data_IF_635278255868
#
_entry.id   IF_635278255868
#
_cell.length_a   1.000
_cell.length_b   1.000
_cell.length_c   1.000
_cell.angle_alpha   90.00
_cell.angle_beta   90.00
_cell.angle_gamma   90.00
#
_symmetry.space_group_name_H-M   'P 1'
#
loop_
_entity.id
_entity.type
_entity.pdbx_description
1 polymer ?
#
# COMPACT_ATOMS: atom_id res chain seq x y z
N UNK A 1 -4.48 -7.22 -39.94
CA UNK A 1 -4.94 -7.69 -38.00
C UNK A 1 -3.78 -6.79 -37.27
N UNK A 2 -4.33 -5.49 -36.77
CA UNK A 2 -3.60 -4.83 -36.25
C UNK A 2 -3.51 -5.74 -34.85
N UNK A 3 -2.46 -5.31 -34.13
CA UNK A 3 -1.81 -6.37 -32.78
C UNK A 3 -1.92 -5.25 -32.19
N UNK A 4 -2.95 -5.03 -31.39
CA UNK A 4 -3.15 -4.22 -30.58
C UNK A 4 -2.69 -4.50 -28.90
N UNK A 5 -1.24 -4.00 -29.05
CA UNK A 5 -1.17 -4.14 -27.26
C UNK A 5 -1.72 -4.29 -26.19
N UNK A 6 -1.82 -5.19 -25.25
CA UNK A 6 -2.78 -5.00 -23.84
C UNK A 6 -2.54 -3.63 -23.24
N UNK A 7 -2.92 -3.24 -22.47
CA UNK A 7 -3.04 -2.15 -21.55
C UNK A 7 -3.52 -2.37 -20.31
N UNK A 8 -2.19 -2.42 -19.55
CA UNK A 8 -2.57 -2.96 -18.17
C UNK A 8 -3.20 -1.66 -17.58
N UNK A 9 -4.68 -2.03 -17.08
CA UNK A 9 -5.91 -1.30 -16.40
C UNK A 9 -5.69 -1.66 -14.47
N UNK A 10 -5.29 -0.50 -13.65
CA UNK A 10 -5.90 -0.95 -12.15
C UNK A 10 -6.50 -0.13 -12.09
N UNK A 11 -7.58 -0.61 -11.44
CA UNK A 11 -8.76 -0.32 -11.06
C UNK A 11 -9.33 0.10 -9.54
N UNK A 12 -9.47 1.20 -8.63
CA UNK A 12 -9.62 0.92 -7.87
C UNK A 12 -10.81 -0.60 -7.06
N UNK A 13 -11.11 -0.85 -6.10
CA UNK A 13 -12.22 -1.94 -6.11
C UNK A 13 -13.63 -1.16 -5.55
N UNK A 14 -13.79 -0.03 -5.28
CA UNK A 14 -14.68 0.70 -5.42
C UNK A 14 -15.51 0.93 -6.87
N UNK A 15 -14.67 1.00 -7.96
CA UNK A 15 -14.83 0.82 -9.30
C UNK A 15 -15.59 -0.67 -9.66
N UNK A 16 -14.29 -1.74 -9.38
CA UNK A 16 -14.79 -3.26 -10.02
C UNK A 16 -16.04 -3.79 -8.65
N UNK A 17 -16.28 -2.92 -7.50
CA UNK A 17 -18.04 -3.45 -6.82
C UNK A 17 -18.78 -2.41 -7.32
N UNK A 18 -18.52 -2.17 -8.13
CA UNK A 18 -19.80 -1.19 -8.95
C UNK A 18 -20.06 -1.62 -9.95
N UNK A 19 -19.22 -1.80 -10.70
CA UNK A 19 -19.49 -2.53 -12.46
C UNK A 19 -19.81 -4.33 -11.74
N UNK A 20 -19.46 -4.76 -10.86
CA UNK A 20 -19.95 -6.45 -10.34
C UNK A 20 -21.54 -6.01 -10.00
N UNK A 21 -21.94 -4.77 -9.23
CA UNK A 21 -23.13 -4.65 -8.75
C UNK A 21 -24.01 -4.45 -9.62
N UNK A 22 -23.94 -3.45 -10.83
CA UNK A 22 -24.54 -3.04 -11.91
C UNK A 22 -24.64 -4.33 -13.56
N UNK A 23 -23.61 -5.66 -13.07
CA UNK A 23 -23.86 -6.68 -13.85
C UNK A 23 -25.18 -7.79 -13.10
N UNK A 24 -24.96 -7.55 -12.02
CA UNK A 24 -25.71 -8.83 -11.07
C UNK A 24 -27.02 -7.71 -10.94
N UNK A 25 -27.57 -6.16 -11.71
CA UNK A 25 -28.56 -6.14 -10.71
C UNK A 25 -29.81 -6.50 -12.62
N UNK A 26 -31.23 -6.36 -12.03
CA UNK A 26 -32.47 -6.78 -12.82
C UNK A 26 -33.14 -5.38 -13.32
N UNK A 27 -32.09 -4.52 -13.02
CA UNK A 27 -32.34 -2.63 -13.81
C UNK A 27 -31.80 -2.78 -15.24
N UNK A 28 -32.50 -2.96 -16.02
CA UNK A 28 -31.89 -2.85 -17.87
C UNK A 28 -30.44 -1.86 -17.92
N UNK A 29 -31.04 -0.73 -17.35
CA UNK A 29 -30.16 0.48 -17.45
C UNK A 29 -28.75 0.44 -16.86
N UNK A 30 -28.70 -0.46 -15.44
CA UNK A 30 -27.34 -0.81 -15.03
C UNK A 30 -26.49 -1.76 -15.50
N UNK A 31 -27.91 -2.98 -16.72
CA UNK A 31 -26.94 -3.71 -16.98
C UNK A 31 -25.82 -3.34 -18.16
N UNK A 32 -27.04 -2.13 -18.72
CA UNK A 32 -26.36 -1.49 -20.47
C UNK A 32 -25.20 -0.72 -20.20
N UNK A 33 -25.06 0.03 -18.92
CA UNK A 33 -23.96 0.84 -18.30
C UNK A 33 -22.71 -0.01 -17.91
N UNK A 34 -23.05 -1.54 -17.74
CA UNK A 34 -21.93 -2.09 -17.24
C UNK A 34 -21.10 -2.77 -18.38
N UNK A 35 -22.48 -3.05 -19.41
CA UNK A 35 -21.87 -3.86 -21.27
C UNK A 35 -21.10 -3.16 -21.77
N UNK A 36 -21.23 -1.19 -21.98
CA UNK A 36 -20.82 -0.49 -22.18
C UNK A 36 -19.30 -0.01 -21.99
N UNK A 37 -19.62 -0.43 -20.45
CA UNK A 37 -17.86 -0.63 -19.53
C UNK A 37 -17.38 -1.76 -20.63
N UNK A 38 -18.03 -3.10 -20.14
CA UNK A 38 -16.75 -4.17 -20.42
C UNK A 38 -16.37 -3.99 -22.19
N UNK A 39 -17.57 -3.51 -23.27
CA UNK A 39 -17.25 -3.36 -24.37
C UNK A 39 -15.92 -2.25 -24.75
N UNK A 40 -16.02 -0.82 -23.82
CA UNK A 40 -15.35 0.08 -24.25
C UNK A 40 -13.84 -0.63 -23.81
N UNK A 41 -13.87 -0.79 -22.64
CA UNK A 41 -12.37 -1.86 -22.08
C UNK A 41 -11.82 -2.55 -22.83
N UNK A 42 -12.58 -3.84 -23.48
CA UNK A 42 -12.20 -4.79 -24.46
C UNK A 42 -11.79 -3.66 -25.84
N UNK A 43 -12.11 -3.10 -26.08
CA UNK A 43 -12.17 -2.16 -27.24
C UNK A 43 -10.65 -1.48 -27.16
N UNK A 44 -10.47 -0.58 -25.95
CA UNK A 44 -9.15 -0.52 -25.81
C UNK A 44 -8.16 -1.10 -25.31
N UNK A 45 -8.34 -2.53 -25.43
CA UNK A 45 -7.04 -3.27 -25.52
C UNK A 45 -6.63 -3.44 -24.14
N UNK A 46 -7.41 -3.13 -22.95
CA UNK A 46 -7.67 -2.95 -21.60
C UNK A 46 -7.69 -4.46 -21.09
N UNK A 47 -6.66 -4.97 -20.17
CA UNK A 47 -6.92 -5.86 -19.38
C UNK A 47 -6.34 -5.32 -17.90
N UNK A 48 -7.24 -6.02 -17.19
CA UNK A 48 -7.71 -5.33 -15.46
C UNK A 48 -5.78 -5.91 -14.54
N UNK A 49 -5.09 -4.92 -14.12
CA UNK A 49 -4.32 -5.62 -13.10
C UNK A 49 -4.58 -5.55 -11.92
N UNK A 50 -4.53 -7.08 -11.41
CA UNK A 50 -4.94 -7.21 -9.77
C UNK A 50 -3.77 -7.85 -9.28
N UNK A 51 -4.19 -7.66 -7.76
CA UNK A 51 -3.74 -7.86 -6.50
C UNK A 51 -4.40 -8.55 -5.19
N UNK A 52 -3.50 -8.97 -4.32
CA UNK A 52 -4.21 -10.07 -3.53
C UNK A 52 -4.89 -9.03 -2.97
N UNK A 53 -4.83 -7.16 -2.74
CA UNK A 53 -5.46 -6.41 -1.97
C UNK A 53 -6.71 -5.65 -2.61
N UNK A 54 -6.81 -5.97 -4.04
CA UNK A 54 -8.21 -6.45 -4.35
C UNK A 54 -9.32 -7.23 -4.11
N UNK A 55 -8.82 -8.47 -3.79
CA UNK A 55 -9.24 -9.65 -3.78
C UNK A 55 -9.85 -9.33 -2.06
N UNK A 56 -8.99 -8.95 -1.18
CA UNK A 56 -9.07 -8.50 0.05
C UNK A 56 -10.27 -7.59 0.17
N UNK A 57 -10.14 -6.42 -0.47
CA UNK A 57 -11.77 -5.81 -0.36
C UNK A 57 -12.91 -6.20 -1.23
N UNK A 58 -12.46 -6.77 -2.23
CA UNK A 58 -14.26 -7.63 -2.84
C UNK A 58 -14.89 -8.26 -2.17
N UNK A 59 -14.03 -9.34 -1.64
CA UNK A 59 -14.32 -10.71 -1.09
C UNK A 59 -14.93 -10.74 0.00
N UNK A 60 -13.81 -9.97 1.18
CA UNK A 60 -14.28 -9.38 2.39
C UNK A 60 -15.66 -8.62 3.27
N UNK A 61 -16.78 -8.26 2.04
CA UNK A 61 -18.07 -7.71 2.16
C UNK A 61 -18.34 -8.20 3.22
N UNK A 62 -19.07 -7.68 4.51
CA UNK A 62 -20.01 -8.57 4.75
C UNK A 62 -21.27 -9.19 4.46
N UNK A 63 -21.76 -8.74 3.04
CA UNK A 63 -22.75 -9.17 2.76
C UNK A 63 -22.27 -10.46 2.06
N UNK A 64 -22.60 -11.85 2.00
CA UNK A 64 -22.22 -12.89 1.23
C UNK A 64 -23.16 -12.43 -0.34
N UNK A 65 -24.10 -12.27 -0.13
CA UNK A 65 -24.23 -12.24 -1.86
C UNK A 65 -23.63 -11.16 -2.96
N UNK A 66 -23.47 -9.98 -1.93
CA UNK A 66 -22.33 -9.00 -2.69
C UNK A 66 -20.65 -9.50 -2.78
N UNK A 67 -20.22 -10.61 -2.20
CA UNK A 67 -19.33 -11.14 -2.32
C UNK A 67 -18.98 -12.29 -3.11
N UNK A 68 -20.42 -12.92 -3.30
CA UNK A 68 -20.69 -13.97 -4.88
C UNK A 68 -20.52 -13.20 -5.57
N UNK A 69 -21.67 -12.08 -6.14
CA UNK A 69 -21.36 -11.19 -7.53
C UNK A 69 -20.24 -10.62 -7.65
N UNK A 70 -19.36 -10.19 -7.00
CA UNK A 70 -18.04 -9.44 -7.09
C UNK A 70 -17.18 -10.39 -7.60
N UNK A 71 -17.12 -12.15 -6.93
CA UNK A 71 -16.49 -13.17 -7.29
C UNK A 71 -17.14 -13.65 -9.04
N UNK A 72 -18.38 -13.41 -8.95
CA UNK A 72 -19.08 -13.97 -10.19
C UNK A 72 -18.49 -13.10 -11.33
N UNK A 73 -18.33 -11.58 -11.21
CA UNK A 73 -17.85 -10.44 -11.98
C UNK A 73 -16.07 -10.81 -12.41
N UNK A 74 -15.32 -11.23 -11.26
CA UNK A 74 -14.31 -11.57 -11.34
C UNK A 74 -13.81 -12.99 -12.35
N UNK A 75 -14.65 -13.78 -12.04
CA UNK A 75 -14.74 -14.91 -12.82
C UNK A 75 -14.72 -15.36 -14.55
N UNK A 76 -16.12 -14.39 -14.27
CA UNK A 76 -16.28 -14.07 -16.17
C UNK A 76 -15.51 -13.14 -16.86
N UNK A 77 -13.99 -12.82 -16.40
CA UNK A 77 -12.94 -11.98 -17.13
C UNK A 77 -12.60 -13.04 -17.65
N UNK A 78 -12.37 -13.05 -19.61
CA UNK A 78 -11.61 -13.68 -19.89
C UNK A 78 -10.07 -13.91 -20.30
N UNK A 79 -9.80 -12.69 -19.53
CA UNK A 79 -7.91 -12.45 -19.29
C UNK A 79 -7.72 -11.24 -18.19
N UNK A 80 -6.92 -12.05 -17.16
CA UNK A 80 -6.16 -10.40 -16.80
C UNK A 80 -5.21 -10.50 -16.52
N UNK A 81 -4.26 -9.93 -15.75
CA UNK A 81 -2.97 -9.83 -14.90
C UNK A 81 -3.28 -9.79 -13.47
N UNK A 82 -2.35 -10.17 -13.07
CA UNK A 82 -2.53 -10.53 -11.89
C UNK A 82 -1.02 -10.06 -11.41
N UNK A 83 -0.29 -9.58 -10.09
CA UNK A 83 0.77 -9.69 -9.19
C UNK A 83 1.10 -11.19 -9.09
N UNK A 84 2.18 -11.70 -9.27
CA UNK A 84 2.41 -12.71 -9.33
C UNK A 84 3.03 -13.11 -7.75
N UNK A 85 2.46 -14.56 -6.99
CA UNK A 85 3.20 -14.85 -5.69
C UNK A 85 4.97 -14.94 -6.15
N UNK A 86 5.86 -14.27 -5.30
CA UNK A 86 6.94 -14.56 -5.94
C UNK A 86 7.94 -16.14 -5.41
N UNK A 87 7.02 -16.73 -4.91
CA UNK A 87 7.56 -17.77 -4.58
C UNK A 87 6.43 -18.98 -5.58
N UNK A 88 6.35 -18.78 -6.65
CA UNK A 88 5.48 -19.17 -7.37
C UNK A 88 4.42 -20.46 -7.14
N UNK A 89 3.45 -19.57 -5.91
CA UNK A 89 2.40 -20.31 -5.07
C UNK A 89 1.09 -19.79 -6.68
N UNK A 90 -0.12 -21.01 -6.74
CA UNK A 90 -1.14 -20.57 -7.43
C UNK A 90 -1.78 -19.47 -7.00
N UNK A 91 -1.74 -18.86 -5.93
CA UNK A 91 -1.97 -17.22 -5.44
C UNK A 91 -2.08 -16.20 -6.11
N UNK A 92 -2.62 -15.69 -5.94
CA UNK A 92 -2.13 -13.69 -6.13
C UNK A 92 -1.69 -13.00 -5.13
N UNK A 93 -0.61 -12.78 -5.86
CA UNK A 93 0.54 -11.79 -5.06
C UNK A 93 0.12 -10.47 -4.57
N UNK A 94 0.46 -9.75 -3.43
CA UNK A 94 0.18 -8.71 -2.75
C UNK A 94 1.15 -7.83 -3.35
N UNK A 95 0.97 -6.69 -2.56
CA UNK A 95 2.28 -5.77 -2.48
C UNK A 95 3.91 -5.74 -2.01
N UNK A 96 4.09 -6.51 -1.14
CA UNK A 96 4.77 -7.85 -0.43
C UNK A 96 5.50 -8.62 -1.76
N UNK A 97 4.83 -9.25 -2.61
CA UNK A 97 5.56 -10.04 -3.51
C UNK A 97 5.94 -8.85 -4.55
N UNK A 98 5.18 -8.03 -5.18
CA UNK A 98 5.99 -6.69 -6.00
C UNK A 98 7.36 -6.16 -5.42
N UNK A 99 6.64 -5.63 -4.29
CA UNK A 99 8.42 -5.84 -3.43
C UNK A 99 9.22 -6.41 -3.60
N UNK A 100 9.27 -8.31 -3.09
CA UNK A 100 9.61 -9.15 -3.15
C UNK A 100 10.45 -9.02 -4.90
N UNK A 101 9.78 -8.78 -5.73
CA UNK A 101 10.57 -8.50 -7.19
C UNK A 101 11.31 -7.48 -7.35
N UNK A 102 10.84 -6.08 -6.76
CA UNK A 102 12.09 -5.22 -6.95
C UNK A 102 13.06 -5.11 -5.84
N UNK A 103 13.45 -5.80 -4.64
CA UNK A 103 14.45 -6.30 -3.96
C UNK A 103 15.22 -7.14 -4.29
N UNK A 104 14.51 -8.02 -5.30
CA UNK A 104 15.29 -9.19 -5.82
C UNK A 104 16.25 -8.11 -7.10
N UNK A 105 15.59 -7.95 -7.99
CA UNK A 105 16.06 -6.43 -9.29
C UNK A 105 16.77 -5.55 -8.53
N UNK A 106 16.67 -4.95 -7.11
CA UNK A 106 17.54 -4.23 -6.84
C UNK A 106 18.70 -4.61 -6.19
N UNK A 107 19.05 -5.67 -5.67
CA UNK A 107 19.97 -6.61 -4.68
C UNK A 107 20.57 -7.01 -6.20
N UNK A 108 20.36 -7.46 -6.95
CA UNK A 108 21.03 -8.29 -8.28
C UNK A 108 22.00 -7.14 -8.82
N UNK A 109 21.38 -6.20 -9.38
CA UNK A 109 22.17 -5.14 -9.86
C UNK A 109 21.77 -3.94 -8.62
N UNK A 110 23.35 -3.45 -8.10
CA UNK A 110 23.35 -2.43 -7.25
C UNK A 110 23.42 -1.27 -7.57
N UNK A 111 23.65 -1.03 -8.68
CA UNK A 111 23.71 0.62 -9.39
C UNK A 111 22.24 1.13 -10.19
N UNK A 112 21.43 -0.22 -10.09
CA UNK A 112 20.09 0.39 -10.54
C UNK A 112 19.56 1.57 -10.30
N UNK A 113 19.33 2.38 -10.52
CA UNK A 113 18.21 3.72 -10.61
C UNK A 113 16.56 2.56 -10.48
N UNK A 114 15.75 3.33 -9.42
CA UNK A 114 14.29 3.07 -9.52
C UNK A 114 13.52 2.76 -10.73
N UNK A 115 14.01 3.50 -12.25
CA UNK A 115 13.28 2.91 -13.00
C UNK A 115 13.63 1.42 -14.07
N UNK A 116 15.39 0.97 -13.63
CA UNK A 116 15.44 0.09 -14.28
C UNK A 116 15.27 -1.13 -13.18
N UNK A 117 15.23 -1.09 -11.83
CA UNK A 117 14.32 -1.80 -10.96
C UNK A 117 13.09 -1.87 -11.46
N UNK A 118 12.18 -1.02 -11.76
CA UNK A 118 11.29 -1.20 -12.34
C UNK A 118 10.60 -2.34 -13.42
N UNK A 119 12.26 -1.70 -14.51
CA UNK A 119 11.55 -2.63 -15.32
C UNK A 119 12.33 -4.15 -15.36
N UNK A 120 13.06 -4.24 -14.46
CA UNK A 120 13.85 -5.79 -14.35
C UNK A 120 12.55 -6.48 -13.44
N UNK A 121 12.00 -5.57 -12.59
CA UNK A 121 10.99 -6.40 -11.48
C UNK A 121 9.48 -6.88 -12.46
N UNK A 122 9.40 -5.72 -13.28
CA UNK A 122 8.34 -6.28 -14.43
C UNK A 122 8.35 -7.38 -15.35
N UNK A 123 9.66 -7.79 -15.56
CA UNK A 123 9.62 -9.08 -16.37
C UNK A 123 9.30 -10.29 -15.42
N UNK A 124 9.17 -10.49 -14.74
CA UNK A 124 8.88 -11.78 -13.68
C UNK A 124 7.70 -11.76 -12.72
N UNK A 125 7.34 -10.20 -12.87
CA UNK A 125 6.03 -9.92 -11.68
C UNK A 125 4.33 -10.35 -12.20
N UNK A 126 4.13 -10.20 -13.73
CA UNK A 126 2.71 -10.43 -13.90
C UNK A 126 2.64 -12.20 -14.35
N UNK A 127 1.43 -12.36 -13.47
CA UNK A 127 0.83 -13.63 -14.30
C UNK A 127 -1.05 -13.25 -15.05
N UNK A 128 -0.33 -13.57 -15.95
CA UNK A 128 -1.74 -13.49 -17.18
C UNK A 128 -2.52 -14.98 -17.39
N UNK A 129 -3.56 -14.80 -16.71
CA UNK A 129 -4.41 -15.85 -16.57
C UNK A 129 -6.46 -15.25 -16.76
N UNK A 130 -7.17 -16.68 -17.06
CA UNK A 130 -8.51 -16.11 -16.75
C UNK A 130 -9.02 -15.91 -15.34
N UNK A 131 -9.65 -15.26 -15.32
CA UNK A 131 -10.82 -14.24 -13.96
C UNK A 131 -10.98 -16.08 -13.49
N UNK A 132 -11.96 -16.99 -14.18
CA UNK A 132 -12.00 -18.19 -13.76
C UNK A 132 -11.14 -19.02 -12.64
N UNK A 133 -9.90 -19.20 -13.10
CA UNK A 133 -8.52 -19.74 -12.86
C UNK A 133 -7.98 -18.94 -11.67
N UNK A 134 -8.36 -17.37 -11.51
CA UNK A 134 -7.61 -16.59 -10.89
C UNK A 134 -8.51 -16.35 -9.56
N UNK A 135 -9.51 -16.87 -9.52
CA UNK A 135 -10.60 -16.85 -8.34
C UNK A 135 -10.97 -17.80 -7.75
N UNK A 136 -10.81 -19.00 -8.44
CA UNK A 136 -10.60 -20.90 -8.31
C UNK A 136 -9.85 -20.69 -6.37
N UNK A 137 -8.75 -20.51 -6.41
CA UNK A 137 -8.38 -21.01 -5.21
C UNK A 137 -9.04 -19.72 -3.60
N UNK A 138 -9.48 -18.83 -4.26
CA UNK A 138 -9.95 -18.35 -3.08
C UNK A 138 -11.43 -19.10 -3.19
N UNK A 139 -12.24 -19.11 -3.58
CA UNK A 139 -13.60 -19.52 -3.58
C UNK A 139 -13.56 -21.61 -3.00
N UNK A 140 -12.65 -22.33 -2.90
CA UNK A 140 -12.07 -23.01 -2.40
C UNK A 140 -11.41 -23.24 -0.99
N UNK A 141 -10.62 -22.00 -0.60
CA UNK A 141 -10.33 -21.93 0.66
C UNK A 141 -11.30 -20.88 1.38
N UNK A 142 -12.54 -20.32 0.78
CA UNK A 142 -13.53 -18.94 1.27
C UNK A 142 -13.23 -18.81 2.99
N UNK A 143 -13.42 -20.17 3.53
CA UNK A 143 -13.73 -19.93 4.77
C UNK A 143 -12.78 -19.74 5.64
N UNK A 144 -11.88 -20.07 5.10
CA UNK A 144 -10.34 -20.33 5.98
C UNK A 144 -9.81 -18.89 5.67
N UNK A 145 -9.67 -18.03 4.29
CA UNK A 145 -9.65 -16.76 4.10
C UNK A 145 -10.40 -15.31 4.48
N UNK A 146 -11.23 -15.88 4.77
CA UNK A 146 -12.58 -14.74 5.14
C UNK A 146 -11.86 -14.55 7.01
N UNK A 147 -11.70 -15.45 7.40
CA UNK A 147 -11.43 -14.98 8.84
C UNK A 147 -9.76 -13.99 8.92
N UNK A 148 -9.20 -14.34 7.83
CA UNK A 148 -7.96 -14.10 7.90
C UNK A 148 -7.91 -12.27 7.22
N UNK A 149 -8.98 -11.93 6.52
CA UNK A 149 -9.38 -11.13 5.98
C UNK A 149 -9.51 -9.79 7.02
N UNK A 150 -10.84 -10.90 7.68
CA UNK A 150 -10.77 -9.34 9.27
C UNK A 150 -10.63 -9.34 10.10
N UNK A 151 -9.44 -10.22 10.41
CA UNK A 151 -8.30 -9.83 11.02
C UNK A 151 -7.64 -8.83 10.40
N UNK A 152 -7.03 -8.71 8.89
CA UNK A 152 -6.28 -8.27 8.33
C UNK A 152 -7.05 -6.52 8.20
N UNK A 153 -8.38 -6.41 8.54
CA UNK A 153 -8.94 -5.21 8.02
C UNK A 153 -9.28 -4.34 9.76
N UNK A 154 -8.67 -5.25 10.55
CA UNK A 154 -8.95 -4.42 11.91
C UNK A 154 -7.36 -3.78 11.92
N UNK A 155 -6.74 -4.59 11.61
CA UNK A 155 -5.20 -4.66 12.38
C UNK A 155 -5.11 -3.39 10.82
N UNK A 156 -5.36 -3.06 9.50
CA UNK A 156 -4.97 -2.12 8.70
C UNK A 156 -6.00 -0.65 9.57
N UNK A 157 -6.97 -0.90 9.84
CA UNK A 157 -7.96 0.43 10.98
C UNK A 157 -6.59 1.02 12.22
N UNK A 158 -5.88 0.20 12.71
CA UNK A 158 -5.13 0.11 14.28
C UNK A 158 -4.13 0.71 13.41
N UNK A 159 -3.15 0.18 12.12
CA UNK A 159 -1.76 0.92 11.73
C UNK A 159 -2.02 2.54 11.07
N UNK A 160 -3.76 2.49 10.39
CA UNK A 160 -3.75 3.96 10.08
C UNK A 160 -3.67 4.91 11.02
N UNK A 161 -5.03 4.46 12.18
CA UNK A 161 -4.89 5.15 13.40
C UNK A 161 -3.58 6.00 14.04
N UNK A 162 -2.84 4.88 14.21
CA UNK A 162 -1.54 5.23 15.08
C UNK A 162 -0.65 5.74 13.97
N UNK A 163 -0.16 5.91 12.86
CA UNK A 163 0.43 6.03 12.22
C UNK A 163 0.06 7.51 11.30
N UNK A 164 -1.14 8.14 11.54
CA UNK A 164 -1.62 9.52 11.01
C UNK A 164 -1.96 10.50 12.51
N UNK A 165 -1.94 9.78 13.76
CA UNK A 165 -1.51 10.59 14.98
C UNK A 165 -0.19 11.36 14.94
N UNK A 166 -0.24 12.60 15.68
CA UNK A 166 0.69 12.70 16.03
C UNK A 166 1.29 13.18 17.17
N UNK A 167 0.57 12.28 18.23
CA UNK A 167 0.45 12.06 19.45
C UNK A 167 1.68 12.06 20.60
N UNK A 168 3.08 11.69 19.90
CA UNK A 168 4.00 12.20 20.19
C UNK A 168 5.06 13.82 20.14
N UNK A 169 4.24 14.52 18.78
CA UNK A 169 5.14 15.28 18.27
C UNK A 169 6.44 15.65 18.17
N UNK A 170 6.89 14.38 17.78
CA UNK A 170 8.73 14.44 17.33
C UNK A 170 8.74 14.18 16.37
N UNK A 171 8.20 13.93 15.40
CA UNK A 171 8.35 13.52 13.72
C UNK A 171 9.42 14.58 13.25
N UNK A 172 9.41 15.74 13.40
CA UNK A 172 10.52 16.93 12.17
C UNK A 172 11.67 16.64 13.43
N UNK A 173 11.70 16.18 14.73
CA UNK A 173 12.71 16.46 15.41
C UNK A 173 13.83 15.55 15.06
N UNK A 174 15.23 16.61 14.77
CA UNK A 174 16.36 15.99 14.61
C UNK A 174 17.09 14.96 15.86
N UNK A 175 17.16 13.56 15.14
CA UNK A 175 18.18 12.64 16.14
C UNK A 175 19.34 13.79 16.85
N UNK A 176 20.39 14.51 15.89
CA UNK A 176 21.41 14.82 16.59
C UNK A 176 21.16 16.06 17.63
N UNK A 177 20.24 16.80 17.31
CA UNK A 177 18.94 17.44 18.88
C UNK A 177 18.76 16.64 20.24
N UNK A 178 18.22 15.79 19.82
CA UNK A 178 17.89 14.81 21.09
C UNK A 178 19.14 14.15 21.29
N UNK A 179 20.59 13.72 20.71
CA UNK A 179 21.74 13.42 21.24
C UNK A 179 22.26 14.18 22.28
N UNK A 180 22.10 15.51 21.81
CA UNK A 180 22.49 16.57 22.97
C UNK A 180 21.77 17.09 24.01
N UNK A 181 20.31 16.08 24.46
CA UNK A 181 19.57 16.61 25.10
C UNK A 181 19.87 16.27 26.25
N UNK A 182 19.41 16.34 27.41
CA UNK A 182 19.51 15.75 28.85
C UNK A 182 18.88 14.35 28.96
N UNK A 183 19.60 13.64 29.65
CA UNK A 183 19.21 12.06 29.75
C UNK A 183 18.11 12.64 31.36
N UNK A 184 16.99 12.14 30.93
CA UNK A 184 15.83 11.93 31.91
C UNK A 184 16.47 9.94 32.43
N UNK A 185 15.85 10.59 33.51
CA UNK A 185 15.80 8.99 34.55
C UNK A 185 14.47 8.05 34.43
N UNK A 186 14.94 6.89 33.84
CA UNK A 186 14.25 5.52 33.65
C UNK A 186 12.55 6.36 33.60
N UNK A 187 12.57 6.26 35.09
CA UNK A 187 11.18 6.10 35.74
C UNK A 187 10.03 7.48 34.68
N UNK A 188 11.23 8.62 34.95
CA UNK A 188 10.65 9.70 34.35
C UNK A 188 10.06 9.34 32.78
N UNK A 189 10.92 8.75 32.00
CA UNK A 189 10.59 8.20 30.36
C UNK A 189 9.31 7.59 30.74
N UNK A 190 9.34 6.40 31.24
CA UNK A 190 8.38 5.57 31.49
C UNK A 190 7.01 6.83 31.64
N UNK A 191 7.04 7.41 32.28
CA UNK A 191 5.45 8.17 32.96
C UNK A 191 5.46 9.23 31.44
N UNK A 192 6.10 9.75 30.94
CA UNK A 192 5.85 10.20 29.75
C UNK A 192 5.82 9.82 28.47
N UNK A 193 6.44 8.01 28.41
CA UNK A 193 5.45 7.16 27.20
C UNK A 193 4.52 7.05 28.25
N UNK A 194 3.52 6.72 28.96
CA UNK A 194 2.70 6.55 29.48
C UNK A 194 1.43 7.68 29.24
N UNK A 195 2.13 8.63 29.59
CA UNK A 195 1.58 10.45 28.99
C UNK A 195 0.93 10.59 27.72
N UNK A 196 2.21 9.68 26.71
CA UNK A 196 1.64 9.74 25.19
C UNK A 196 0.77 8.66 24.83
N UNK A 197 0.06 7.59 25.55
CA UNK A 197 -0.92 6.85 25.71
C UNK A 197 -2.41 7.33 25.62
N UNK A 198 -2.63 7.82 26.78
CA UNK A 198 -3.78 9.17 26.88
C UNK A 198 -3.99 9.88 25.80
N UNK A 199 -3.24 10.75 24.93
CA UNK A 199 -2.85 11.30 23.58
C UNK A 199 -3.42 10.25 22.56
N UNK A 200 -2.50 9.44 21.89
CA UNK A 200 -2.99 8.40 21.28
C UNK A 200 -4.16 8.05 21.55
N UNK A 201 -5.22 7.82 22.66
CA UNK A 201 -6.40 6.90 22.87
C UNK A 201 -7.56 8.24 21.97
N UNK A 202 -6.77 9.71 22.71
CA UNK A 202 -7.62 10.21 22.40
C UNK A 202 -7.91 10.91 20.77
N UNK A 203 -6.59 10.82 20.00
CA UNK A 203 -6.70 11.31 18.49
C UNK A 203 -7.39 9.86 17.54
N UNK A 204 -7.38 8.62 18.25
CA UNK A 204 -8.10 7.48 17.71
C UNK A 204 -9.97 7.74 17.77
N UNK A 205 -10.20 8.04 19.57
CA UNK A 205 -11.60 8.19 19.21
C UNK A 205 -11.84 9.25 19.28
N UNK A 206 -11.49 10.60 18.54
CA UNK A 206 -11.68 11.79 17.95
C UNK A 206 -11.78 11.51 16.02
N UNK A 207 -10.60 11.24 16.29
CA UNK A 207 -10.60 11.27 14.48
C UNK A 207 -9.64 9.37 13.89
N UNK A 208 -10.13 8.51 14.53
CA UNK A 208 -9.57 7.01 13.96
C UNK A 208 -11.10 6.61 13.63
N UNK A 209 -10.88 5.46 13.03
CA UNK A 209 -12.02 5.31 11.96
C UNK A 209 -12.99 4.32 13.01
N UNK A 210 -14.50 4.75 12.95
CA UNK A 210 -15.19 4.22 13.87
C UNK A 210 -15.60 2.76 14.13
N UNK A 211 -15.39 1.84 13.44
CA UNK A 211 -14.52 0.68 13.58
C UNK A 211 -13.90 0.26 14.80
N UNK A 212 -12.81 1.29 15.45
CA UNK A 212 -12.27 0.74 15.97
C UNK A 212 -13.05 0.70 17.64
N UNK A 213 -13.79 -0.25 18.10
CA UNK A 213 -14.45 -0.33 19.14
C UNK A 213 -13.97 0.48 20.75
N UNK A 214 -12.42 -0.30 21.11
CA UNK A 214 -12.00 0.26 22.63
C UNK A 214 -10.43 1.13 21.74
N UNK A 215 -10.23 2.37 21.35
CA UNK A 215 -9.40 3.36 21.34
C UNK A 215 -8.27 3.43 22.29
N UNK A 216 -8.39 2.56 23.49
CA UNK A 216 -7.81 2.56 24.98
C UNK A 216 -7.57 1.79 25.05
N UNK A 217 -7.90 0.40 24.74
CA UNK A 217 -7.03 -0.76 24.72
C UNK A 217 -5.96 -1.05 23.30
N UNK A 218 -6.66 -0.58 21.96
CA UNK A 218 -5.73 -0.06 21.41
C UNK A 218 -4.21 0.42 21.14
N UNK A 219 -4.68 1.87 22.00
CA UNK A 219 -3.33 2.75 22.37
C UNK A 219 -3.22 1.90 23.26
N UNK A 220 -3.56 1.41 24.33
CA UNK A 220 -2.68 0.62 25.11
C UNK A 220 -1.67 -0.96 25.01
N UNK A 221 -2.39 -1.41 23.70
CA UNK A 221 -1.35 -2.83 23.29
C UNK A 221 -0.46 -2.01 22.61
N UNK A 222 -0.68 -1.04 21.45
CA UNK A 222 0.86 -0.60 21.26
C UNK A 222 1.88 -0.13 22.06
N UNK A 223 1.40 0.62 23.31
CA UNK A 223 2.53 1.02 24.16
C UNK A 223 3.12 0.09 24.99
N UNK A 224 2.54 -1.39 25.70
CA UNK A 224 2.93 -2.48 25.80
C UNK A 224 3.73 -3.22 24.95
N UNK A 225 3.39 -3.01 23.85
CA UNK A 225 4.69 -3.40 22.55
C UNK A 225 6.16 -2.47 22.44
N UNK A 226 5.92 -1.25 22.55
CA UNK A 226 6.95 -0.68 22.70
C UNK A 226 7.86 -0.49 23.52
N UNK A 227 7.04 -0.56 25.18
CA UNK A 227 7.45 -0.80 26.23
C UNK A 227 8.86 -2.42 26.63
N UNK A 228 8.11 -3.28 26.03
CA UNK A 228 8.40 -4.48 26.02
C UNK A 228 9.84 -4.32 25.39
N UNK A 229 9.91 -3.67 24.24
CA UNK A 229 11.15 -3.67 23.48
C UNK A 229 11.81 -2.79 24.07
N UNK A 230 11.70 -1.28 24.81
CA UNK A 230 12.25 -0.99 25.53
C UNK A 230 13.52 -1.74 26.98
N UNK A 231 12.62 -2.75 27.51
CA UNK A 231 14.03 -3.17 28.38
C UNK A 231 14.96 -3.86 28.22
N UNK A 232 15.45 -4.28 26.97
CA UNK A 232 16.37 -4.67 26.44
C UNK A 232 17.49 -3.63 25.69
N UNK A 233 17.55 -2.04 26.04
CA UNK A 233 18.28 -1.32 25.62
C UNK A 233 19.43 -1.25 26.32
N UNK A 234 20.82 -0.24 25.75
CA UNK A 234 21.71 -0.67 26.64
C UNK A 234 22.38 0.64 26.75
N UNK A 235 21.77 1.44 26.61
CA UNK A 235 22.22 2.74 26.66
C UNK A 235 21.33 4.08 27.66
N UNK A 236 21.85 5.32 28.17
CA UNK A 236 20.80 6.08 28.91
C UNK A 236 20.46 7.06 27.85
N UNK A 237 21.19 7.07 26.48
CA UNK A 237 20.79 8.79 25.75
C UNK A 237 19.24 8.09 25.01
N UNK A 238 18.62 8.94 24.97
CA UNK A 238 17.34 9.07 24.43
C UNK A 238 17.72 8.51 22.87
N UNK A 239 18.01 9.42 22.38
CA UNK A 239 18.69 9.04 21.13
C UNK A 239 18.78 8.14 20.55
N UNK A 240 20.34 7.51 21.54
CA UNK A 240 20.96 6.27 21.08
C UNK A 240 19.58 5.27 21.74
N UNK A 241 19.15 5.33 22.65
CA UNK A 241 17.92 4.12 22.94
C UNK A 241 16.94 4.11 22.01
N UNK A 242 16.46 4.95 20.89
CA UNK A 242 16.13 5.37 19.45
C UNK A 242 16.40 4.51 18.38
N UNK A 243 17.55 4.87 18.36
CA UNK A 243 18.41 4.20 17.41
C UNK A 243 18.51 2.46 17.40
N UNK A 244 19.48 2.27 19.37
CA UNK A 244 19.11 0.83 18.97
C UNK A 244 17.71 -0.19 19.40
N UNK A 245 16.75 0.81 19.14
CA UNK A 245 15.55 0.00 19.28
C UNK A 245 14.85 -0.07 17.79
N UNK A 246 15.30 0.81 16.78
CA UNK A 246 15.27 0.38 15.22
C UNK A 246 16.52 -0.04 14.91
N UNK A 247 17.67 -0.66 15.49
CA UNK A 247 18.29 -1.18 15.09
C UNK A 247 19.22 -0.26 13.93
N UNK A 248 19.44 0.92 13.97
CA UNK A 248 19.94 2.04 13.33
C UNK A 248 21.19 2.57 13.74
N UNK A 249 22.56 2.37 12.96
CA UNK A 249 23.90 2.98 13.31
C UNK A 249 24.06 4.38 13.13
N UNK A 250 24.76 5.08 14.42
CA UNK A 250 25.13 6.45 14.36
C UNK A 250 25.84 6.51 12.75
N UNK A 251 26.43 5.27 12.14
CA UNK A 251 27.05 6.19 10.87
C UNK A 251 26.02 6.49 9.69
N UNK A 252 24.93 5.69 9.98
CA UNK A 252 23.27 6.70 8.97
C UNK A 252 22.94 7.91 9.32
N UNK A 253 23.19 8.21 10.49
CA UNK A 253 22.31 9.43 11.30
C UNK A 253 23.90 10.93 10.48
N UNK A 254 22.54 11.30 9.43
CA UNK A 254 23.10 12.47 8.90
C UNK A 254 22.58 13.86 9.99
N UNK A 255 23.17 15.26 9.43
CA UNK A 255 22.68 16.55 10.31
C UNK A 255 21.34 16.62 10.18
N UNK A 256 20.43 16.36 9.01
CA UNK A 256 18.98 16.53 9.09
C UNK A 256 18.10 15.03 9.02
N UNK A 257 18.37 14.49 9.89
CA UNK A 257 17.84 13.05 9.87
C UNK A 257 17.12 13.33 11.20
N UNK A 258 16.22 12.77 11.11
CA UNK A 258 14.97 13.49 11.89
C UNK A 258 14.42 11.86 12.43
N UNK A 259 13.54 12.14 13.65
CA UNK A 259 12.77 10.72 14.33
C UNK A 259 12.03 9.93 13.27
N UNK A 260 11.15 10.62 12.64
CA UNK A 260 10.25 9.69 11.36
C UNK A 260 10.97 8.95 10.52
N UNK A 261 12.49 10.11 10.02
CA UNK A 261 13.50 9.21 9.08
C UNK A 261 14.03 7.65 9.44
N UNK A 262 14.07 7.85 10.94
CA UNK A 262 14.80 7.09 11.37
C UNK A 262 13.40 5.51 11.80
N UNK A 263 12.12 5.95 12.41
CA UNK A 263 11.46 5.34 12.42
C UNK A 263 10.63 4.85 10.52
N UNK A 264 10.55 5.45 9.63
CA UNK A 264 10.61 5.01 7.79
C UNK A 264 11.73 3.93 7.71
N UNK A 265 13.34 4.12 8.36
CA UNK A 265 14.56 3.23 7.91
C UNK A 265 13.91 2.04 8.83
N UNK A 266 13.58 2.15 9.88
CA UNK A 266 13.10 0.79 11.32
C UNK A 266 11.97 0.18 10.36
N UNK A 267 10.86 0.72 9.81
CA UNK A 267 9.82 -0.21 8.85
C UNK A 267 10.46 -0.99 7.84
N UNK A 268 11.22 0.09 7.47
CA UNK A 268 11.77 -0.69 5.80
C UNK A 268 12.63 -1.75 6.25
N UNK A 269 13.61 -1.81 7.38
CA UNK A 269 14.53 -3.09 7.80
C UNK A 269 13.16 -4.03 7.81
N UNK A 270 12.62 -4.30 8.66
CA UNK A 270 11.20 -5.15 9.58
C UNK A 270 10.68 -6.00 8.05
N UNK A 271 10.30 -4.69 7.16
CA UNK A 271 9.87 -5.12 5.83
C UNK A 271 11.18 -5.73 4.74
N UNK A 272 12.16 -5.68 4.69
CA UNK A 272 13.23 -6.45 4.10
C UNK A 272 13.55 -7.70 4.56
N UNK A 273 13.56 -7.99 6.31
CA UNK A 273 13.12 -9.22 7.28
C UNK A 273 12.22 -9.81 6.52
N UNK A 274 10.97 -9.30 6.44
CA UNK A 274 9.69 -10.14 5.92
C UNK A 274 10.16 -10.51 4.98
N UNK A 275 10.11 -9.50 3.61
CA UNK A 275 10.21 -10.23 2.17
C UNK A 275 11.58 -10.85 2.06
N UNK A 276 12.73 -11.25 3.09
CA UNK A 276 13.93 -12.11 2.75
C UNK A 276 12.97 -13.67 2.77
N UNK A 277 11.97 -13.93 3.85
CA UNK A 277 12.10 -15.40 3.70
C UNK A 277 11.14 -15.99 2.58
N UNK A 278 10.83 -14.85 1.69
CA UNK A 278 10.62 -15.46 0.46
C UNK A 278 11.88 -15.42 -0.45
N UNK A 279 12.89 -14.08 -0.44
CA UNK A 279 14.08 -14.44 -1.38
C UNK A 279 14.35 -15.19 -1.03
N UNK A 280 15.06 -15.83 -0.14
CA UNK A 280 15.85 -16.76 0.39
C UNK A 280 17.42 -16.00 0.30
N UNK A 281 17.44 -14.55 0.45
CA UNK A 281 18.90 -13.68 0.44
C UNK A 281 20.24 -13.71 1.58
N UNK A 282 20.94 -13.59 1.27
CA UNK A 282 21.88 -13.12 2.83
C UNK A 282 21.04 -12.17 3.25
N UNK A 283 20.90 -11.84 4.36
CA UNK A 283 19.99 -10.96 4.71
C UNK A 283 21.28 -9.62 5.09
N UNK A 284 22.27 -9.71 5.67
CA UNK A 284 23.03 -8.60 5.94
C UNK A 284 23.59 -7.99 4.26
N UNK A 285 23.48 -8.58 3.39
CA UNK A 285 23.72 -7.97 2.39
C UNK A 285 22.49 -7.13 1.84
N UNK A 286 21.57 -7.83 1.75
CA UNK A 286 20.30 -7.22 1.33
C UNK A 286 20.11 -5.39 1.89
N UNK A 287 20.77 -5.87 3.44
CA UNK A 287 20.14 -4.36 4.02
C UNK A 287 21.28 -3.78 3.37
N UNK A 288 22.48 -4.15 3.50
CA UNK A 288 23.61 -2.86 3.09
C UNK A 288 23.09 -2.66 1.35
N UNK A 289 22.80 -3.51 0.49
CA UNK A 289 22.92 -3.05 -0.64
C UNK A 289 21.56 -2.58 -1.23
N UNK A 290 20.18 -2.93 -0.43
CA UNK A 290 18.74 -2.62 -0.94
C UNK A 290 18.37 -1.23 0.26
N UNK A 291 17.95 -0.28 -0.54
CA UNK A 291 17.53 1.20 0.00
C UNK A 291 16.05 1.16 -0.69
N UNK A 292 15.08 1.87 0.26
CA UNK A 292 13.69 2.33 -0.01
C UNK A 292 13.47 3.03 -1.37
N UNK A 293 14.90 4.00 -1.25
CA UNK A 293 14.42 5.37 -2.47
C UNK A 293 15.09 4.29 -3.86
N UNK A 294 15.24 3.22 -3.84
CA UNK A 294 15.51 2.69 -4.88
C UNK A 294 14.48 1.65 -5.42
N UNK A 295 13.47 1.50 -4.51
CA UNK A 295 12.37 0.80 -5.04
C UNK A 295 11.40 1.54 -5.35
N UNK A 296 10.65 1.17 -6.31
CA UNK A 296 9.25 2.05 -7.20
C UNK A 296 8.34 2.24 -6.35
N UNK A 297 7.87 0.98 -5.54
CA UNK A 297 6.66 0.79 -4.75
C UNK A 297 7.25 1.54 -3.07
N UNK A 298 8.17 1.55 -2.83
CA UNK A 298 9.00 2.41 -1.60
C UNK A 298 8.40 4.25 -2.09
N UNK A 299 9.27 4.17 -2.87
CA UNK A 299 9.12 5.85 -3.73
C UNK A 299 7.68 6.07 -3.67
N UNK A 300 6.59 5.18 -4.55
CA UNK A 300 5.35 5.71 -4.67
C UNK A 300 4.51 5.97 -3.10
N UNK A 301 4.38 4.87 -2.38
CA UNK A 301 3.96 4.42 -1.27
C UNK A 301 4.44 5.78 -0.48
N UNK A 302 5.41 5.87 0.26
CA UNK A 302 6.02 7.08 0.82
C UNK A 302 5.53 8.21 0.59
N UNK A 303 5.30 8.40 -0.96
CA UNK A 303 4.49 9.53 -1.24
C UNK A 303 3.34 10.01 -1.37
N UNK A 304 2.77 8.86 -1.37
CA UNK A 304 1.13 9.11 -1.57
C UNK A 304 1.19 8.94 -0.11
N UNK A 305 1.33 8.40 1.05
CA UNK A 305 1.52 8.06 2.83
C UNK A 305 1.48 9.74 3.16
N UNK A 306 2.41 10.34 2.55
CA UNK A 306 2.89 11.75 3.38
C UNK A 306 1.85 12.67 2.47
N UNK A 307 1.54 12.95 1.23
CA UNK A 307 0.82 13.86 0.41
C UNK A 307 -0.93 13.62 0.63
N UNK A 308 -1.18 12.89 0.92
CA UNK A 308 -2.56 12.23 0.97
C UNK A 308 -3.52 13.37 1.76
N UNK A 309 -4.55 13.71 1.50
CA UNK A 309 -5.12 14.96 2.26
C UNK A 309 -5.91 14.52 3.31
N UNK A 310 -5.03 14.94 4.35
CA UNK A 310 -5.63 14.67 5.49
C UNK A 310 -7.56 15.20 5.39
N UNK A 311 -7.82 14.36 6.77
CA UNK A 311 -9.66 14.31 6.61
C UNK A 311 -10.12 14.40 8.30
N UNK A 312 -11.26 14.48 8.27
CA UNK A 312 -11.70 14.66 9.60
C UNK A 312 -11.98 12.91 10.41
N UNK A 313 -11.92 11.70 9.38
CA UNK A 313 -11.86 10.90 9.89
C UNK A 313 -10.83 10.27 9.46
N UNK A 314 -9.93 8.81 9.66
CA UNK A 314 -9.32 8.34 9.59
C UNK A 314 -9.34 6.72 9.04
N UNK A 315 -9.77 6.40 7.60
CA UNK A 315 -10.79 5.56 7.32
C UNK A 315 -9.34 4.16 7.33
N UNK A 316 -9.58 3.35 7.97
CA UNK A 316 -8.99 1.95 7.64
C UNK A 316 -8.40 1.76 6.07
N UNK A 317 -9.14 1.83 5.24
CA UNK A 317 -8.88 1.73 4.00
C UNK A 317 -8.16 2.24 3.18
N UNK A 318 -7.86 3.57 3.66
CA UNK A 318 -6.62 4.09 3.06
C UNK A 318 -5.45 3.53 3.26
N UNK A 319 -5.03 2.51 3.66
CA UNK A 319 -3.58 1.85 3.87
C UNK A 319 -3.86 1.01 2.75
N UNK A 320 -5.14 0.22 2.03
CA UNK A 320 -5.37 -0.72 0.66
C UNK A 320 -5.06 0.61 -0.65
N UNK A 321 -5.55 1.64 -0.29
CA UNK A 321 -5.42 2.59 -1.07
C UNK A 321 -3.77 3.24 -1.81
N UNK A 322 -2.77 2.90 -0.55
CA UNK A 322 -1.47 3.59 -0.49
C UNK A 322 -0.92 1.94 -1.09
N UNK A 323 -1.32 0.79 -0.88
CA UNK A 323 -0.69 0.04 -1.15
C UNK A 323 -0.98 -0.43 -2.82
N UNK A 324 -2.72 -0.23 -3.43
CA UNK A 324 -2.61 -0.19 -5.02
C UNK A 324 -2.09 0.95 -5.59
N UNK A 325 -1.62 1.93 -4.96
CA UNK A 325 -1.08 2.92 -5.34
C UNK A 325 -0.16 2.96 -5.74
N UNK A 326 0.41 1.69 -5.23
CA UNK A 326 2.22 1.21 -6.17
C UNK A 326 1.79 0.11 -7.35
N UNK A 327 0.92 0.27 -7.71
CA UNK A 327 0.44 -0.78 -9.58
C UNK A 327 0.96 0.26 -10.00
N UNK A 328 0.66 1.69 -9.95
CA UNK A 328 0.75 3.26 -10.70
C UNK A 328 2.03 3.02 -11.20
N UNK A 329 3.48 2.24 -10.97
CA UNK A 329 4.51 2.27 -11.69
C UNK A 329 4.59 1.34 -12.54
N UNK A 330 3.52 0.33 -12.74
CA UNK A 330 3.62 -1.09 -13.45
C UNK A 330 2.16 -1.19 -14.57
N UNK A 331 1.08 -0.30 -13.83
CA UNK A 331 -0.11 -0.36 -14.93
C UNK A 331 0.39 0.68 -16.01
N UNK A 332 -0.54 0.62 -16.95
CA UNK A 332 -0.18 1.68 -18.03
C UNK A 332 -1.13 2.77 -17.70
N UNK A 333 -2.29 2.82 -17.07
CA UNK A 333 -2.94 3.45 -16.46
C UNK A 333 -3.66 3.30 -15.02
N UNK A 334 -3.70 3.71 -13.80
CA UNK A 334 -4.57 3.57 -12.65
C UNK A 334 -5.21 4.85 -12.24
N UNK A 335 -6.56 4.31 -12.15
CA UNK A 335 -7.80 4.78 -11.71
C UNK A 335 -7.96 4.78 -10.46
N UNK A 336 -8.16 6.18 -9.57
CA UNK A 336 -7.64 6.31 -8.14
C UNK A 336 -8.99 7.30 -8.01
N UNK A 337 -9.45 7.22 -6.71
CA UNK A 337 -10.53 8.55 -5.64
C UNK A 337 -9.99 10.16 -6.34
N UNK A 338 -10.42 10.87 -5.79
CA UNK A 338 -10.04 12.30 -5.61
C UNK A 338 -8.64 12.86 -5.34
N UNK A 339 -8.89 12.01 -3.82
CA UNK A 339 -8.49 12.33 -2.70
C UNK A 339 -6.32 11.65 -3.28
N UNK A 340 -6.40 10.77 -3.75
CA UNK A 340 -5.12 9.73 -4.58
C UNK A 340 -4.74 10.72 -5.24
N UNK A 341 -5.79 11.06 -6.40
CA UNK A 341 -4.95 11.36 -7.37
C UNK A 341 -4.02 13.21 -7.06
N UNK A 342 -4.94 13.40 -6.10
CA UNK A 342 -4.27 14.81 -5.52
C UNK A 342 -3.35 14.61 -5.04
N UNK A 343 -2.83 13.78 -4.48
CA UNK A 343 -1.63 13.33 -3.43
C UNK A 343 -0.42 12.72 -4.81
N UNK A 344 -1.03 12.30 -5.63
CA UNK A 344 -0.31 11.82 -7.17
C UNK A 344 0.03 13.06 -7.70
N UNK A 345 -0.98 14.01 -8.06
CA UNK A 345 -0.15 15.53 -8.32
C UNK A 345 0.68 16.10 -7.81
N UNK A 346 0.71 16.49 -6.59
CA UNK A 346 1.26 17.01 -5.61
C UNK A 346 2.86 15.95 -5.68
N UNK A 347 3.12 14.97 -5.62
CA UNK A 347 4.16 14.18 -5.82
C UNK A 347 5.15 14.52 -7.04
N UNK A 348 4.31 14.21 -8.07
CA UNK A 348 4.79 14.57 -9.45
C UNK A 348 5.56 15.66 -9.55
N UNK A 349 4.74 16.96 -8.69
CA UNK A 349 5.29 17.99 -8.89
C UNK A 349 6.61 18.27 -8.02
N UNK A 350 6.77 17.71 -6.73
CA UNK A 350 7.42 17.63 -6.13
C UNK A 350 8.72 16.90 -6.26
N UNK A 351 8.57 15.68 -7.35
CA UNK A 351 9.73 14.40 -7.19
C UNK A 351 10.04 14.16 -9.11
N UNK A 352 11.16 14.31 -9.57
CA UNK A 352 11.35 14.30 -10.58
C UNK A 352 11.16 12.66 -10.89
N UNK A 353 11.86 11.80 -9.98
CA UNK A 353 11.87 9.96 -9.77
C UNK A 353 10.60 9.63 -10.03
N UNK A 354 9.69 10.37 -8.80
CA UNK A 354 8.25 9.86 -8.90
C UNK A 354 7.45 9.97 -10.40
N UNK A 355 7.61 11.10 -10.33
CA UNK A 355 6.97 11.35 -11.99
C UNK A 355 7.85 10.44 -13.07
N UNK A 356 8.75 10.03 -13.39
CA UNK A 356 9.06 8.62 -14.20
C UNK A 356 9.10 7.68 -13.91
N UNK A 357 8.71 7.66 -12.66
CA UNK A 357 7.75 6.11 -12.15
C UNK A 357 6.84 5.90 -12.23
N UNK A 358 5.79 6.70 -12.07
CA UNK A 358 4.00 6.70 -12.37
C UNK A 358 4.06 6.87 -13.51
N UNK A 359 3.07 5.59 -13.96
CA UNK A 359 2.66 6.04 -15.49
C UNK A 359 1.07 6.87 -15.40
N UNK A 360 0.34 6.70 -16.55
CA UNK A 360 -0.70 7.57 -16.18
C UNK A 360 -1.63 7.08 -14.82
N UNK A 361 -2.06 8.03 -14.59
CA UNK A 361 -3.33 8.51 -12.99
C UNK A 361 -4.07 9.06 -13.84
N UNK A 362 -5.70 8.51 -13.48
CA UNK A 362 -6.78 9.25 -14.01
C UNK A 362 -7.60 9.25 -12.68
N UNK A 363 -8.16 9.95 -12.63
CA UNK A 363 -9.51 10.10 -11.37
C UNK A 363 -10.58 9.74 -12.02
N UNK A 364 -11.32 8.89 -11.46
CA UNK A 364 -13.00 8.69 -12.01
C UNK A 364 -13.74 8.42 -10.88
N UNK A 365 -14.78 9.25 -10.73
CA UNK A 365 -16.11 9.23 -9.20
C UNK A 365 -16.66 7.93 -9.92
N UNK A 366 -16.80 7.38 -11.46
CA UNK A 366 -17.21 6.01 -11.31
C UNK A 366 -16.87 5.13 -12.54
N UNK A 367 -17.08 3.83 -12.27
CA UNK A 367 -16.54 3.07 -13.29
C UNK A 367 -17.20 3.55 -15.12
N UNK A 368 -18.33 4.45 -15.03
CA UNK A 368 -19.05 4.68 -16.33
C UNK A 368 -17.80 5.92 -16.58
N UNK A 369 -17.42 6.57 -15.75
CA UNK A 369 -16.57 7.92 -16.67
C UNK A 369 -15.32 7.32 -17.41
N UNK A 370 -15.04 5.65 -16.51
CA UNK A 370 -13.45 5.04 -17.16
C UNK A 370 -13.91 5.01 -18.25
N UNK A 371 -15.06 4.22 -18.80
CA UNK A 371 -15.64 4.02 -20.37
C UNK A 371 -15.50 5.05 -21.32
N UNK A 372 -15.85 6.56 -21.03
CA UNK A 372 -15.59 7.63 -21.62
C UNK A 372 -14.20 7.69 -22.20
N UNK A 373 -13.43 7.69 -20.94
CA UNK A 373 -11.89 8.08 -21.05
C UNK A 373 -10.92 7.12 -21.60
N UNK A 374 -11.61 5.92 -21.75
CA UNK A 374 -10.93 4.59 -22.41
C UNK A 374 -10.83 4.88 -23.71
N UNK A 375 -12.43 5.75 -24.74
CA UNK A 375 -12.95 5.44 -25.27
C UNK A 375 -12.08 6.80 -26.62
N UNK A 376 -11.67 7.31 -25.43
CA UNK A 376 -11.35 9.00 -26.28
C UNK A 376 -9.91 8.19 -26.99
N UNK A 377 -9.65 9.27 -28.47
CA UNK A 377 -8.42 9.09 -28.66
C UNK A 377 -7.27 9.62 -28.32
N UNK A 378 -6.07 9.03 -28.11
CA UNK A 378 -4.88 9.62 -27.70
C UNK A 378 -4.40 10.55 -28.16
N UNK A 379 -4.76 11.60 -27.87
CA UNK A 379 -4.30 12.99 -27.76
C UNK A 379 -5.28 13.85 -27.03
N UNK A 380 -4.18 14.14 -25.85
CA UNK A 380 -4.44 15.79 -24.63
C UNK A 380 -4.20 14.62 -23.37
N UNK A 381 -3.59 14.17 -23.28
CA UNK A 381 -2.56 14.21 -21.99
C UNK A 381 -1.22 14.72 -22.16
N UNK A 382 -1.64 16.02 -21.93
CA UNK A 382 -0.24 16.78 -22.34
C UNK A 382 -0.54 18.80 -21.87
N UNK A 383 -1.26 19.02 -21.22
CA UNK A 383 -0.73 20.51 -20.60
C UNK A 383 -2.33 20.58 -20.02
N UNK A 384 -2.28 21.03 -18.45
CA UNK A 384 -2.56 21.30 -17.16
C UNK A 384 -1.71 21.25 -15.86
#
# INVERSE_FOLDING_TARGET
>A
MLLIRPKFVALDSSHLGKVAEDKASKDSARLQRAATFEKSFEESGGVLLLCWHHFQELLSHGNEDVAAQRAAYLQSLPLVAAIASFQKEDLVGSVLDLQAFEVAAAFENVSADPEMVRNEAAKRMFRLTSGADLVRPFLENWSALRAGFSASEERSQEVVAISKSDFAGMSDVKIVDLIKGELLPKDAMLQRLWGLHGRLAADIKERGDDRIVDPELTSREFFEDVVSRYGAISTDNPALRILEMFGVGMSEIGPNTTVADVGDLATFRKKLVLLNYRLGLPLPEVVAKVKEERLPSGIIFNAIRTLHPDTRKWDGSELTDWHMSCLAAYADVTYVDKRTHEAFRIARQKSKTFASLARDVKKAGSYSDIAAQLSAPPSEIGAA
#
